data_IF_106579453371
#
_entry.id   IF_106579453371
#
_cell.length_a   1.000
_cell.length_b   1.000
_cell.length_c   1.000
_cell.angle_alpha   90.00
_cell.angle_beta   90.00
_cell.angle_gamma   90.00
#
_symmetry.space_group_name_H-M   'P 1'
#
loop_
_entity.id
_entity.type
_entity.pdbx_description
1 polymer ?
#
# COMPACT_ATOMS: atom_id res chain seq x y z
N UNK A 1 66.06 17.50 25.81
CA UNK A 1 64.42 17.54 26.15
C UNK A 1 63.73 17.12 24.39
N UNK A 2 63.23 16.24 24.58
CA UNK A 2 62.32 16.43 23.11
C UNK A 2 60.90 16.40 23.94
N UNK A 3 60.66 17.51 22.68
CA UNK A 3 58.86 17.65 23.09
C UNK A 3 57.89 16.88 22.19
N UNK A 4 57.39 16.35 23.01
CA UNK A 4 56.34 15.75 22.30
C UNK A 4 54.84 16.32 21.88
N UNK A 5 54.77 16.60 20.12
CA UNK A 5 53.91 17.32 20.12
C UNK A 5 52.64 16.58 19.71
N UNK A 6 51.78 16.93 20.59
CA UNK A 6 50.73 15.70 20.60
C UNK A 6 49.56 16.48 19.39
N UNK A 7 49.49 15.90 18.71
CA UNK A 7 48.46 16.15 17.61
C UNK A 7 46.91 15.63 17.68
N UNK A 8 46.38 16.88 18.12
CA UNK A 8 44.75 16.81 18.22
C UNK A 8 43.97 16.79 17.06
N UNK A 9 43.83 15.60 16.45
CA UNK A 9 43.19 15.64 15.48
C UNK A 9 40.98 15.82 16.13
N UNK A 10 40.69 16.80 15.29
CA UNK A 10 39.56 17.12 15.66
C UNK A 10 38.45 15.53 15.29
N UNK A 11 38.13 14.64 15.35
CA UNK A 11 36.87 14.02 15.51
C UNK A 11 35.97 14.40 15.13
N UNK A 12 35.61 14.46 13.76
CA UNK A 12 34.82 15.53 13.20
C UNK A 12 33.69 13.91 13.48
N UNK A 13 32.94 13.99 14.34
CA UNK A 13 31.82 12.77 14.56
C UNK A 13 30.60 13.60 13.83
N UNK A 14 30.01 13.28 12.45
CA UNK A 14 29.45 13.20 11.85
C UNK A 14 27.89 12.16 12.48
N UNK A 15 27.90 13.24 13.64
CA UNK A 15 26.01 12.60 13.50
C UNK A 15 25.25 12.48 13.09
N UNK A 16 24.58 11.83 12.42
CA UNK A 16 23.94 11.37 11.40
C UNK A 16 22.41 12.28 11.32
N UNK A 17 21.86 13.63 11.34
CA UNK A 17 21.10 14.46 10.91
C UNK A 17 19.71 13.49 10.28
N UNK A 18 19.53 13.08 11.49
CA UNK A 18 17.75 12.68 11.14
C UNK A 18 16.95 14.06 12.41
N UNK A 19 16.39 14.46 11.73
CA UNK A 19 15.26 15.26 12.55
C UNK A 19 14.54 14.17 13.68
N UNK A 20 14.74 14.90 14.50
CA UNK A 20 13.94 14.16 15.40
C UNK A 20 12.49 14.24 15.27
N UNK A 21 11.62 13.32 15.21
CA UNK A 21 10.31 13.07 14.87
C UNK A 21 10.36 12.79 13.11
N UNK A 22 11.26 12.27 12.48
CA UNK A 22 11.32 11.81 11.03
C UNK A 22 11.46 10.20 11.15
N UNK A 23 10.41 9.78 10.91
CA UNK A 23 10.54 8.46 10.58
C UNK A 23 10.64 7.59 9.51
N UNK A 24 11.55 6.37 8.87
CA UNK A 24 12.08 5.93 8.04
C UNK A 24 11.77 4.37 8.24
N UNK A 25 11.38 3.85 6.88
CA UNK A 25 10.94 2.74 7.15
C UNK A 25 12.44 2.15 6.40
N UNK A 26 12.37 0.56 6.47
CA UNK A 26 13.31 -0.38 6.53
C UNK A 26 12.43 -1.40 5.45
N UNK A 27 11.61 -1.51 4.50
CA UNK A 27 10.93 -2.30 4.21
C UNK A 27 11.56 -3.13 3.01
N UNK A 28 11.93 -3.87 3.11
CA UNK A 28 12.22 -4.90 1.53
C UNK A 28 11.34 -4.21 0.29
N UNK A 29 12.21 -3.76 -1.12
CA UNK A 29 11.66 -3.95 -2.01
C UNK A 29 12.38 -4.62 -3.18
N UNK A 30 12.47 -6.13 -2.73
CA UNK A 30 12.78 -6.93 -3.86
C UNK A 30 11.49 -7.40 -3.91
N UNK A 31 12.04 -8.89 -4.70
CA UNK A 31 10.06 -9.48 -5.54
C UNK A 31 9.43 -9.14 -5.25
N UNK A 32 8.65 -8.26 -7.02
CA UNK A 32 7.70 -7.51 -7.41
C UNK A 32 6.83 -8.81 -7.44
N UNK A 33 5.68 -8.50 -7.22
CA UNK A 33 4.74 -9.72 -7.82
C UNK A 33 3.35 -8.79 -8.27
N UNK A 34 3.09 -7.76 -8.23
CA UNK A 34 2.08 -7.13 -9.26
C UNK A 34 2.48 -5.97 -9.70
N UNK A 35 1.92 -5.39 -10.41
CA UNK A 35 1.95 -4.45 -11.31
C UNK A 35 0.85 -3.47 -11.79
N UNK A 36 0.60 -2.33 -11.52
CA UNK A 36 -0.22 -2.03 -12.26
C UNK A 36 -0.02 -0.56 -12.87
N UNK A 37 -0.13 -0.12 -14.08
CA UNK A 37 -0.18 1.39 -14.65
C UNK A 37 -1.41 2.36 -14.38
N UNK A 38 -0.81 3.64 -13.96
CA UNK A 38 -1.93 4.36 -13.70
C UNK A 38 -0.92 5.60 -14.10
N UNK A 39 -2.17 6.13 -15.45
CA UNK A 39 -1.23 7.61 -16.10
C UNK A 39 0.03 7.64 -16.17
N UNK A 40 1.00 8.53 -15.31
CA UNK A 40 2.06 8.84 -15.51
C UNK A 40 3.20 8.00 -14.27
N UNK A 41 1.65 6.85 -13.74
CA UNK A 41 3.00 6.17 -12.95
C UNK A 41 2.81 4.59 -13.10
N UNK A 42 3.71 3.76 -12.42
CA UNK A 42 3.73 2.66 -12.50
C UNK A 42 3.32 1.88 -11.02
N UNK A 43 3.10 1.32 -10.50
CA UNK A 43 2.83 1.12 -9.31
C UNK A 43 3.36 -0.46 -9.24
N UNK A 44 4.34 -0.89 -8.43
CA UNK A 44 4.86 -2.33 -8.20
C UNK A 44 4.79 -2.68 -6.60
N UNK A 45 3.84 -3.80 -6.36
CA UNK A 45 3.99 -4.52 -5.04
C UNK A 45 5.23 -5.15 -5.14
N UNK A 46 5.42 -5.59 -3.55
CA UNK A 46 6.78 -6.03 -3.42
C UNK A 46 6.83 -6.91 -2.25
N UNK A 47 7.61 -7.39 -1.92
CA UNK A 47 7.82 -8.58 -0.77
C UNK A 47 6.98 -7.66 0.68
N UNK A 48 7.75 -6.62 0.36
CA UNK A 48 7.93 -5.53 1.84
C UNK A 48 7.23 -4.32 1.57
N UNK A 49 6.85 -4.08 0.05
CA UNK A 49 6.27 -2.86 0.32
C UNK A 49 5.31 -2.63 -1.13
N UNK A 50 5.48 -1.14 -1.34
CA UNK A 50 4.81 -0.46 -3.14
C UNK A 50 5.96 0.61 -2.95
N UNK A 51 6.06 0.61 -4.08
CA UNK A 51 6.87 1.42 -4.79
C UNK A 51 6.38 2.02 -6.29
N UNK A 52 6.16 3.27 -6.84
CA UNK A 52 5.72 3.80 -7.73
C UNK A 52 7.12 4.24 -8.51
N UNK A 53 7.06 4.08 -10.39
CA UNK A 53 8.06 4.48 -11.18
C UNK A 53 7.25 5.53 -11.38
N UNK A 54 7.64 7.53 -11.39
CA UNK A 54 7.30 8.07 -12.28
C UNK A 54 7.58 8.01 -13.81
N UNK A 55 6.52 7.88 -14.69
CA UNK A 55 7.50 7.88 -15.98
C UNK A 55 7.75 9.32 -16.69
N UNK A 56 7.34 10.60 -15.81
CA UNK A 56 7.71 12.25 -16.34
C UNK A 56 9.42 12.36 -16.37
N UNK A 57 9.88 12.24 -14.58
CA UNK A 57 11.40 12.33 -14.31
C UNK A 57 11.93 11.01 -14.23
N UNK A 58 11.31 9.63 -14.13
CA UNK A 58 11.76 8.79 -14.56
C UNK A 58 12.28 8.07 -12.52
N UNK A 59 11.84 9.01 -11.80
CA UNK A 59 11.95 9.39 -10.20
C UNK A 59 11.16 7.32 -9.53
N UNK A 60 11.76 6.67 -8.73
CA UNK A 60 10.96 5.71 -8.07
C UNK A 60 10.99 6.22 -6.59
N UNK A 61 10.09 6.16 -6.32
CA UNK A 61 9.01 6.72 -5.08
C UNK A 61 8.61 5.49 -4.01
N UNK A 62 9.02 5.35 -3.07
CA UNK A 62 8.23 4.52 -2.40
C UNK A 62 7.01 5.14 -1.30
N UNK A 63 6.44 3.83 -0.91
CA UNK A 63 5.29 4.07 -0.58
C UNK A 63 5.16 3.16 0.79
N UNK A 64 4.83 3.97 1.95
CA UNK A 64 4.24 3.17 3.30
C UNK A 64 3.87 3.60 4.35
N UNK A 65 3.48 3.13 5.47
CA UNK A 65 2.53 3.76 6.66
C UNK A 65 3.57 5.48 7.22
N UNK A 66 4.74 5.65 6.43
CA UNK A 66 5.37 6.82 6.77
C UNK A 66 5.03 7.96 5.78
N UNK A 67 5.02 7.39 4.54
CA UNK A 67 4.37 8.49 3.62
C UNK A 67 3.10 8.49 3.27
N UNK A 68 2.14 7.69 4.32
CA UNK A 68 0.83 8.19 4.04
C UNK A 68 -0.18 6.44 3.78
N UNK A 69 0.60 5.51 3.52
CA UNK A 69 -0.29 4.39 2.95
C UNK A 69 -1.12 3.91 4.81
N UNK A 70 -2.09 3.46 5.14
CA UNK A 70 -3.21 3.25 6.35
C UNK A 70 -2.60 2.20 6.77
N UNK A 71 -1.67 0.65 6.35
CA UNK A 71 -1.13 -0.32 6.68
C UNK A 71 0.01 -1.06 5.69
N UNK A 72 0.44 -1.54 6.43
CA UNK A 72 1.47 -2.55 5.77
C UNK A 72 1.16 -3.65 5.30
N UNK A 73 2.23 -4.68 4.33
CA UNK A 73 1.80 -5.81 3.73
C UNK A 73 0.87 -5.40 2.70
N UNK A 74 1.45 -4.72 1.42
CA UNK A 74 0.69 -4.35 0.55
C UNK A 74 0.54 -5.68 -0.33
N UNK A 75 -0.75 -6.52 -0.92
CA UNK A 75 -0.86 -7.37 -1.25
C UNK A 75 -1.26 -6.67 -2.81
N UNK A 76 -1.74 -6.53 -3.40
CA UNK A 76 -2.02 -5.89 -4.59
C UNK A 76 -2.09 -4.76 -4.98
N UNK A 77 -2.15 -4.21 -5.95
CA UNK A 77 -2.69 -2.94 -6.44
C UNK A 77 -3.37 -2.87 -7.75
N UNK A 78 -4.29 -2.05 -8.41
CA UNK A 78 -4.73 -1.86 -9.50
C UNK A 78 -5.31 -0.47 -9.89
N UNK A 79 -6.16 -0.20 -10.46
CA UNK A 79 -6.34 1.29 -11.41
C UNK A 79 -7.12 1.62 -11.99
N UNK A 80 -8.27 2.12 -12.11
CA UNK A 80 -9.13 2.38 -12.62
C UNK A 80 -8.96 3.41 -13.17
N UNK A 81 -8.66 2.96 -14.85
CA UNK A 81 -8.55 4.62 -15.96
C UNK A 81 -9.55 5.47 -16.04
N UNK A 82 -10.73 4.72 -15.81
CA UNK A 82 -12.44 5.99 -15.81
C UNK A 82 -12.27 6.84 -14.56
N UNK A 83 -12.33 6.19 -13.44
CA UNK A 83 -12.36 7.15 -12.63
C UNK A 83 -11.06 7.95 -11.60
N UNK A 84 -9.93 7.46 -12.34
CA UNK A 84 -8.28 7.77 -12.01
C UNK A 84 -8.46 7.08 -10.30
N UNK A 85 -8.52 6.12 -10.61
CA UNK A 85 -8.24 6.12 -8.98
C UNK A 85 -7.28 4.72 -8.73
N UNK A 86 -6.73 4.49 -7.89
CA UNK A 86 -5.74 3.40 -7.30
C UNK A 86 -6.12 2.65 -6.42
N UNK A 87 -6.48 1.44 -6.37
CA UNK A 87 -6.92 0.35 -4.90
C UNK A 87 -5.49 -0.37 -4.81
N UNK A 88 -5.51 -0.04 -3.77
CA UNK A 88 -4.71 -1.24 -3.00
C UNK A 88 -5.21 -1.81 -1.62
N UNK A 89 -5.06 -3.23 -2.11
CA UNK A 89 -5.43 -4.21 -1.09
C UNK A 89 -4.57 -4.33 0.24
N UNK A 90 -4.60 -5.20 1.15
CA UNK A 90 -3.42 -5.55 2.19
C UNK A 90 -4.11 -7.12 2.83
N UNK A 91 -2.65 -7.36 3.22
CA UNK A 91 -2.69 -9.02 3.83
C UNK A 91 -3.82 -8.99 5.12
N UNK A 92 -4.09 -8.08 5.68
CA UNK A 92 -5.07 -7.67 6.45
C UNK A 92 -6.56 -7.25 6.31
N UNK A 93 -6.65 -7.38 4.81
CA UNK A 93 -8.39 -7.20 3.81
C UNK A 93 -8.22 -5.38 4.32
N UNK A 94 -7.28 -4.59 5.11
CA UNK A 94 -7.35 -3.31 4.46
C UNK A 94 -7.47 -2.53 3.01
N UNK A 95 -7.80 -2.08 2.89
CA UNK A 95 -7.97 -1.20 1.41
C UNK A 95 -7.58 0.03 1.44
N UNK A 96 -7.22 0.85 0.63
CA UNK A 96 -6.46 2.01 0.17
C UNK A 96 -6.95 2.56 -0.82
N UNK A 97 -7.80 3.71 -1.28
CA UNK A 97 -7.65 4.22 -2.55
C UNK A 97 -6.95 5.48 -2.82
N UNK A 98 -6.51 5.52 -3.79
CA UNK A 98 -5.44 6.83 -3.97
C UNK A 98 -6.43 7.55 -5.01
N UNK A 99 -6.92 8.52 -4.91
CA UNK A 99 -7.40 9.60 -6.00
C UNK A 99 -6.85 11.45 -5.60
N UNK A 100 -6.67 12.15 -6.60
CA UNK A 100 -5.81 13.05 -6.66
C UNK A 100 -5.32 13.17 -5.13
N UNK A 101 -3.93 12.28 -5.27
CA UNK A 101 -2.70 12.57 -4.42
C UNK A 101 -3.33 11.93 -2.68
N UNK A 102 -4.86 12.47 -2.66
CA UNK A 102 -5.19 11.34 -1.27
C UNK A 102 -5.36 10.10 -0.71
N UNK A 103 -5.01 9.61 0.12
CA UNK A 103 -5.73 8.37 0.22
C UNK A 103 -6.38 8.21 1.22
N UNK A 104 -7.50 7.23 0.98
CA UNK A 104 -8.61 7.19 1.23
C UNK A 104 -8.98 5.98 1.85
N UNK A 105 -9.18 5.64 3.25
CA UNK A 105 -9.09 4.33 3.26
C UNK A 105 -10.08 3.91 4.13
N UNK A 106 -10.25 2.66 3.83
CA UNK A 106 -11.88 1.60 3.82
C UNK A 106 -11.35 0.32 4.48
N UNK A 107 -11.66 0.53 5.59
CA UNK A 107 -11.52 -0.67 6.81
C UNK A 107 -12.77 -1.38 7.12
N UNK A 108 -13.08 -1.43 6.61
CA UNK A 108 -14.86 -2.24 6.60
C UNK A 108 -14.66 -3.59 7.26
N UNK A 109 -13.58 -4.55 6.15
CA UNK A 109 -13.71 -5.91 5.52
C UNK A 109 -12.37 -6.17 6.97
N UNK A 110 -11.44 -5.18 6.65
CA UNK A 110 -10.44 -5.42 7.85
C UNK A 110 -11.11 -5.40 9.49
N UNK A 111 -11.88 -4.66 9.84
CA UNK A 111 -12.66 -4.47 11.21
C UNK A 111 -13.97 -5.69 11.67
N UNK A 112 -14.43 -6.04 10.19
CA UNK A 112 -15.54 -7.05 10.58
C UNK A 112 -14.94 -8.25 10.68
N UNK A 113 -15.31 -9.07 11.87
CA UNK A 113 -15.04 -10.18 12.47
C UNK A 113 -15.86 -11.91 11.22
N UNK A 114 -14.91 -12.31 10.71
CA UNK A 114 -14.89 -13.18 9.69
C UNK A 114 -14.73 -14.41 10.23
N UNK A 115 -15.57 -15.85 10.22
CA UNK A 115 -15.02 -16.57 10.76
C UNK A 115 -13.97 -17.48 9.58
N UNK A 116 -12.88 -18.13 9.81
CA UNK A 116 -11.56 -18.89 9.30
C UNK A 116 -11.06 -17.95 8.28
N UNK A 117 -10.36 -17.61 7.34
CA UNK A 117 -9.25 -17.49 6.64
C UNK A 117 -10.00 -16.17 6.35
N UNK A 118 -9.16 -14.78 6.25
CA UNK A 118 -9.67 -13.79 5.82
C UNK A 118 -8.54 -13.37 4.95
N UNK A 119 -8.54 -13.52 3.14
CA UNK A 119 -8.01 -12.72 2.40
C UNK A 119 -8.65 -12.37 0.88
N UNK A 120 -7.91 -10.94 0.39
CA UNK A 120 -8.43 -10.58 -0.96
C UNK A 120 -7.24 -11.50 -1.48
N UNK A 121 -7.90 -12.08 -2.69
CA UNK A 121 -7.28 -13.13 -3.58
C UNK A 121 -7.13 -12.16 -4.60
N UNK A 122 -8.10 -11.34 -5.80
CA UNK A 122 -8.12 -10.97 -6.87
C UNK A 122 -8.64 -9.55 -6.23
N UNK A 123 -8.31 -8.53 -7.64
CA UNK A 123 -9.25 -7.40 -7.81
C UNK A 123 -8.88 -7.33 -9.70
N UNK A 124 -11.21 -7.18 -9.85
CA UNK A 124 -10.96 -7.11 -10.69
C UNK A 124 -11.90 -5.59 -11.02
N UNK A 125 -11.56 -4.85 -12.03
CA UNK A 125 -12.14 -3.39 -12.22
C UNK A 125 -13.03 -3.58 -13.44
N UNK A 126 -14.49 -3.15 -13.22
CA UNK A 126 -15.16 -2.82 -14.12
C UNK A 126 -15.76 -1.30 -13.83
N UNK A 127 -16.01 -0.42 -14.72
CA UNK A 127 -16.85 0.72 -14.36
C UNK A 127 -16.42 1.11 -13.14
N UNK A 128 -17.47 1.74 -12.16
CA UNK A 128 -17.09 2.38 -11.02
C UNK A 128 -17.23 1.28 -9.47
N UNK A 129 -17.16 0.14 -10.20
CA UNK A 129 -16.73 -1.02 -8.97
C UNK A 129 -15.35 -1.92 -9.24
N UNK A 130 -14.93 -2.18 -7.97
CA UNK A 130 -13.92 -3.21 -7.93
C UNK A 130 -14.70 -4.34 -7.23
N UNK A 131 -14.20 -5.41 -7.57
CA UNK A 131 -14.51 -6.28 -7.21
C UNK A 131 -13.48 -6.96 -7.07
N UNK A 132 -13.66 -8.19 -5.91
CA UNK A 132 -12.76 -8.44 -4.69
C UNK A 132 -13.03 -9.68 -4.87
N UNK A 133 -12.41 -10.52 -5.27
CA UNK A 133 -12.23 -12.14 -4.78
C UNK A 133 -11.89 -12.16 -3.44
N UNK A 134 -12.28 -12.97 -2.61
CA UNK A 134 -12.09 -12.87 -1.43
C UNK A 134 -12.08 -14.26 -0.71
N UNK A 135 -11.65 -15.06 0.32
CA UNK A 135 -11.61 -15.94 1.05
C UNK A 135 -12.80 -16.41 1.51
N UNK A 136 -13.68 -15.68 1.01
CA UNK A 136 -15.15 -15.48 2.10
C UNK A 136 -16.36 -15.36 1.09
N UNK A 137 -15.75 -15.19 0.08
CA UNK A 137 -16.89 -14.51 -0.96
C UNK A 137 -16.12 -13.76 -1.74
N UNK A 138 -17.17 -12.60 -2.49
CA UNK A 138 -17.34 -11.54 -3.31
C UNK A 138 -17.60 -10.41 -2.49
N UNK A 139 -16.74 -9.63 -2.62
CA UNK A 139 -17.23 -8.01 -1.79
C UNK A 139 -17.03 -6.75 -3.20
N UNK A 140 -17.96 -6.07 -3.40
CA UNK A 140 -17.49 -5.16 -4.22
C UNK A 140 -17.94 -3.71 -3.47
N UNK A 141 -16.72 -3.05 -4.11
CA UNK A 141 -16.27 -2.00 -3.31
C UNK A 141 -16.83 -0.54 -5.16
N UNK A 142 -18.37 0.02 -4.29
CA UNK A 142 -18.09 1.76 -5.26
C UNK A 142 -17.01 2.79 -4.71
N UNK A 143 -16.56 2.52 -6.12
CA UNK A 143 -15.12 3.79 -6.13
C UNK A 143 -15.44 4.69 -6.04
N UNK A 144 -16.53 5.19 -6.82
CA UNK A 144 -17.33 6.67 -6.70
C UNK A 144 -17.26 6.92 -5.73
N UNK A 145 -18.19 6.17 -4.64
CA UNK A 145 -18.45 6.84 -3.00
C UNK A 145 -17.85 6.41 -2.33
N UNK A 146 -16.53 5.39 -2.63
CA UNK A 146 -14.97 5.23 -1.78
C UNK A 146 -16.19 4.37 -0.51
N UNK A 147 -16.49 3.38 -0.63
CA UNK A 147 -17.37 2.32 0.57
C UNK A 147 -17.58 0.90 0.10
N UNK A 148 -18.09 0.13 0.69
CA UNK A 148 -18.55 -1.41 0.60
C UNK A 148 -19.71 -1.02 0.18
N UNK A 149 -19.77 -1.66 -1.22
CA UNK A 149 -21.00 -1.71 -1.44
C UNK A 149 -22.09 -2.62 -1.44
N UNK A 150 -21.74 -4.12 -1.37
CA UNK A 150 -22.15 -5.19 -0.98
C UNK A 150 -20.76 -6.33 -0.87
N UNK A 151 -21.77 -7.16 -0.13
CA UNK A 151 -20.93 -8.92 0.08
C UNK A 151 -21.38 -9.66 -0.13
N UNK A 152 -20.84 -10.56 -1.32
CA UNK A 152 -21.60 -11.99 -1.55
C UNK A 152 -21.20 -13.03 -1.08
N UNK A 153 -21.58 -13.85 0.30
CA UNK A 153 -20.91 -14.98 0.71
C UNK A 153 -21.30 -16.16 -0.01
N UNK A 154 -20.15 -17.08 -0.78
CA UNK A 154 -19.88 -18.15 -0.94
C UNK A 154 -20.01 -19.22 -0.49
N UNK A 155 -20.83 -20.43 0.11
CA UNK A 155 -20.17 -21.35 1.19
C UNK A 155 -21.52 -22.43 1.42
N UNK A 156 -21.56 -23.41 2.09
CA UNK A 156 -22.28 -24.32 2.63
C UNK A 156 -23.58 -23.09 3.52
N UNK A 157 -24.84 -23.06 3.09
CA UNK A 157 -25.25 -22.18 3.83
C UNK A 157 -26.11 -20.98 3.15
N UNK A 158 -25.44 -20.93 1.50
CA UNK A 158 -25.99 -19.64 1.13
C UNK A 158 -27.34 -18.60 1.12
N UNK A 159 -27.01 -18.11 2.14
CA UNK A 159 -27.45 -16.73 3.03
C UNK A 159 -26.67 -15.47 2.18
N UNK A 160 -27.38 -14.89 0.84
CA UNK A 160 -26.74 -13.77 0.80
C UNK A 160 -27.22 -12.53 1.91
N UNK A 161 -26.16 -11.82 2.33
CA UNK A 161 -25.92 -10.62 3.40
C UNK A 161 -25.59 -9.53 2.73
#
# INVERSE_FOLDING_TARGET
MKKLLLLLFPLFIQAQDVPIGFWKDYLSYASASYIAEADNRIYCVTSGGLFYLDKIDNTINRMSKVTGLSDVGVKQVAYSEELKITIITYENCNIDLIKNNQIINISDIKRKEITGLKLINNITLREEIAYLSCTFGLVLVDLKKEEIKDTYKIGEGGNFV
#
